data_IF_211661834478
#
_entry.id   IF_211661834478
#
_cell.length_a   1.000
_cell.length_b   1.000
_cell.length_c   1.000
_cell.angle_alpha   90.00
_cell.angle_beta   90.00
_cell.angle_gamma   90.00
#
_symmetry.space_group_name_H-M   'P 1'
#
loop_
_entity.id
_entity.type
_entity.pdbx_description
1 polymer ?
#
# COMPACT_ATOMS: atom_id res chain seq x y z
N UNK A 1 27.53 -11.06 4.67
CA UNK A 1 27.01 -11.64 3.32
C UNK A 1 25.16 -11.76 3.28
N UNK A 2 24.33 -11.31 2.90
CA UNK A 2 22.71 -11.38 2.63
C UNK A 2 22.66 -12.10 1.90
N UNK A 3 22.07 -13.24 2.42
CA UNK A 3 21.49 -13.98 1.23
C UNK A 3 20.08 -14.12 0.81
N UNK A 4 20.73 -13.68 -1.22
CA UNK A 4 19.56 -13.47 -1.78
C UNK A 4 18.46 -14.95 -2.13
N UNK A 5 17.65 -14.81 -1.47
CA UNK A 5 16.56 -15.73 -1.55
C UNK A 5 15.98 -15.26 -3.18
N UNK A 6 15.38 -16.49 -3.75
CA UNK A 6 14.53 -16.17 -4.72
C UNK A 6 13.54 -14.99 -4.63
N UNK A 7 13.29 -15.02 -3.60
CA UNK A 7 11.88 -13.99 -3.13
C UNK A 7 12.37 -12.37 -3.25
N UNK A 8 13.67 -12.33 -2.98
CA UNK A 8 14.33 -10.81 -3.23
C UNK A 8 14.90 -10.76 -4.48
N UNK A 9 14.72 -11.38 -5.15
CA UNK A 9 14.63 -10.91 -7.04
C UNK A 9 13.69 -10.58 -7.48
N UNK A 10 12.27 -10.65 -7.22
CA UNK A 10 11.37 -9.86 -7.78
C UNK A 10 11.59 -8.46 -7.46
N UNK A 11 11.63 -8.14 -6.25
CA UNK A 11 11.33 -7.21 -5.42
C UNK A 11 13.07 -5.90 -5.71
N UNK A 12 13.93 -6.56 -6.17
CA UNK A 12 14.97 -6.28 -6.45
C UNK A 12 15.71 -5.44 -8.53
N UNK A 13 14.24 -5.82 -8.76
CA UNK A 13 13.85 -5.80 -10.28
C UNK A 13 12.30 -4.50 -9.81
N UNK A 14 11.93 -4.41 -8.81
CA UNK A 14 10.77 -2.96 -8.40
C UNK A 14 11.10 -1.77 -8.16
N UNK A 15 12.92 -1.65 -8.86
CA UNK A 15 13.59 -0.01 -8.01
C UNK A 15 12.62 1.20 -8.47
N UNK A 16 11.84 1.41 -9.75
CA UNK A 16 10.86 2.41 -9.86
C UNK A 16 9.74 1.88 -9.44
N UNK A 17 8.70 2.66 -8.95
CA UNK A 17 7.34 2.41 -8.70
C UNK A 17 6.49 3.41 -9.09
N UNK A 18 5.52 3.23 -10.31
CA UNK A 18 4.84 4.46 -10.25
C UNK A 18 3.46 4.44 -10.21
N UNK A 19 2.43 4.91 -9.41
CA UNK A 19 1.21 4.80 -8.74
C UNK A 19 0.34 5.75 -9.20
N UNK A 20 -0.89 5.46 -9.91
CA UNK A 20 -1.65 6.00 -10.79
C UNK A 20 -3.17 6.20 -9.46
N UNK A 21 -3.51 7.91 -8.99
CA UNK A 21 -4.08 7.84 -8.17
C UNK A 21 -3.53 7.46 -6.75
N UNK A 22 -1.95 8.14 -6.45
CA UNK A 22 -1.25 8.06 -5.62
C UNK A 22 -1.95 8.99 -4.23
N UNK A 23 -2.53 10.40 -4.17
CA UNK A 23 -3.26 10.75 -3.33
C UNK A 23 -4.97 10.50 -3.17
N UNK A 24 -4.89 9.49 -3.26
CA UNK A 24 -5.71 8.57 -2.84
C UNK A 24 -5.72 7.81 -1.66
N UNK A 25 -6.80 7.78 -0.84
CA UNK A 25 -6.63 7.05 0.87
C UNK A 25 -6.22 5.28 0.40
N UNK A 26 -5.16 5.13 1.22
CA UNK A 26 -4.38 4.02 1.22
C UNK A 26 -3.39 4.00 0.02
N UNK A 27 -3.18 4.82 -1.22
CA UNK A 27 -2.38 4.45 -2.23
C UNK A 27 -1.34 5.49 -1.84
N UNK A 28 -1.76 6.57 -1.01
CA UNK A 28 -0.48 7.55 -0.15
C UNK A 28 0.10 7.10 0.68
N UNK A 29 -0.59 6.35 1.65
CA UNK A 29 0.18 5.96 2.31
C UNK A 29 1.29 4.27 1.96
N UNK A 30 0.68 3.56 1.32
CA UNK A 30 1.76 2.38 0.76
C UNK A 30 3.03 3.05 -0.10
N UNK A 31 2.70 4.20 -1.10
CA UNK A 31 4.01 4.84 -1.42
C UNK A 31 4.66 6.09 -0.76
N UNK A 32 4.71 6.32 0.80
CA UNK A 32 5.49 6.57 2.09
C UNK A 32 5.73 5.33 2.59
N UNK A 33 5.38 3.93 2.48
CA UNK A 33 5.87 3.01 2.94
C UNK A 33 6.95 2.39 1.95
N UNK A 34 6.97 2.73 0.80
CA UNK A 34 7.49 1.95 -0.16
C UNK A 34 9.19 3.19 -0.42
N UNK A 35 8.78 4.27 -0.29
CA UNK A 35 9.26 5.39 -0.31
C UNK A 35 10.83 5.59 0.69
N UNK A 36 10.06 5.08 1.78
CA UNK A 36 11.30 4.76 3.45
C UNK A 36 11.69 3.60 3.24
N UNK A 37 11.54 2.47 2.47
CA UNK A 37 12.07 1.24 2.31
C UNK A 37 13.18 1.41 1.11
N UNK A 38 13.24 2.80 0.77
CA UNK A 38 14.35 2.71 -0.50
C UNK A 38 14.16 2.78 -1.60
N UNK A 39 12.37 2.68 -2.14
CA UNK A 39 12.41 2.24 -3.72
C UNK A 39 12.11 3.84 -4.32
N UNK A 40 12.32 4.14 -5.60
CA UNK A 40 11.93 5.24 -6.00
C UNK A 40 10.54 4.95 -6.30
N UNK A 41 9.94 5.84 -5.87
CA UNK A 41 8.10 6.84 -6.01
C UNK A 41 8.07 7.14 -6.62
N UNK A 42 7.48 7.01 -7.73
CA UNK A 42 6.86 8.17 -8.39
C UNK A 42 4.69 8.12 -8.53
N UNK A 43 4.97 9.30 -8.75
CA UNK A 43 3.06 8.92 -9.09
C UNK A 43 2.01 9.71 -9.67
N UNK A 44 0.80 9.64 -9.84
CA UNK A 44 -0.18 10.94 -10.91
C UNK A 44 -1.06 10.93 -9.88
N UNK A 45 -2.21 11.86 -9.67
CA UNK A 45 -3.29 12.37 -9.30
C UNK A 45 -3.97 13.71 -10.00
N UNK A 46 -5.38 13.02 -9.84
CA UNK A 46 -6.21 14.33 -11.06
C UNK A 46 -6.25 15.74 -10.43
N UNK A 47 -5.52 15.55 -9.16
CA UNK A 47 -5.61 16.81 -8.51
C UNK A 47 -4.58 17.36 -7.39
N UNK A 48 -3.93 18.24 -7.39
CA UNK A 48 -3.47 18.73 -6.39
C UNK A 48 -4.05 19.12 -4.93
N UNK A 49 -4.14 17.98 -3.92
CA UNK A 49 -4.63 18.61 -2.95
C UNK A 49 -3.26 18.15 -1.39
N UNK A 50 -4.05 18.03 -0.60
CA UNK A 50 -2.94 17.93 0.71
C UNK A 50 -2.24 16.80 0.67
N UNK A 51 -2.28 15.55 0.83
CA UNK A 51 -2.03 14.44 0.38
C UNK A 51 -0.96 14.72 -0.85
N UNK A 52 -1.13 14.89 -1.79
CA UNK A 52 -0.42 15.35 -2.77
C UNK A 52 1.10 16.24 -2.72
N UNK A 53 0.54 17.43 -2.01
CA UNK A 53 1.84 18.14 -1.45
C UNK A 53 2.66 17.34 -0.39
N UNK A 54 2.05 16.77 0.61
CA UNK A 54 2.80 16.31 1.65
C UNK A 54 3.60 14.80 0.75
N UNK A 55 3.51 14.10 -0.51
CA UNK A 55 4.21 13.17 -0.78
C UNK A 55 5.28 13.94 -1.60
N UNK A 56 4.48 14.95 -1.99
CA UNK A 56 6.05 16.04 -2.77
C UNK A 56 7.12 16.30 -1.85
N UNK A 57 6.74 17.19 -0.45
CA UNK A 57 7.53 17.70 0.45
C UNK A 57 8.41 16.33 1.02
N UNK A 58 8.31 14.79 1.06
CA UNK A 58 8.56 13.61 1.51
C UNK A 58 9.81 13.28 0.33
N UNK A 59 9.85 14.38 -0.91
CA UNK A 59 10.38 13.79 -2.18
C UNK A 59 10.16 12.91 -2.94
N UNK A 60 8.97 12.49 -2.81
CA UNK A 60 8.40 11.69 -4.01
C UNK A 60 7.99 12.30 -5.29
N UNK A 61 8.16 11.81 -6.43
CA UNK A 61 7.86 12.81 -7.36
C UNK A 61 6.09 12.77 -7.99
N UNK A 62 5.03 13.74 -7.82
CA UNK A 62 3.65 13.14 -7.86
C UNK A 62 3.54 14.17 -9.11
N UNK A 63 2.84 13.81 -10.01
CA UNK A 63 2.23 14.50 -11.40
C UNK A 63 1.01 14.79 -11.09
N UNK A 64 0.66 16.30 -11.87
CA UNK A 64 -1.05 16.09 -11.52
C UNK A 64 -1.44 15.92 -13.02
N UNK A 65 -2.39 15.31 -13.02
CA UNK A 65 -3.14 14.61 -14.24
C UNK A 65 -2.58 13.33 -14.84
N UNK A 66 -3.17 12.91 -15.34
CA UNK A 66 -2.62 11.47 -16.08
C UNK A 66 -2.16 11.99 -17.57
N UNK A 67 -0.80 10.71 -17.49
CA UNK A 67 -0.24 11.37 -18.92
C UNK A 67 0.81 10.28 -19.34
N UNK A 68 1.01 9.63 -20.96
CA UNK A 68 1.78 8.18 -21.07
C UNK A 68 3.40 8.55 -20.44
N UNK A 69 3.39 10.16 -20.36
CA UNK A 69 4.90 10.31 -20.09
C UNK A 69 5.37 9.69 -18.61
N UNK A 70 4.22 9.97 -17.99
CA UNK A 70 4.44 10.00 -16.34
C UNK A 70 4.87 8.77 -16.14
N UNK A 71 4.59 7.43 -17.28
CA UNK A 71 5.47 5.90 -16.78
C UNK A 71 6.70 5.33 -17.28
N UNK A 72 7.36 6.33 -17.84
CA UNK A 72 8.57 5.95 -18.52
C UNK A 72 9.54 5.29 -17.94
N UNK A 73 9.75 5.61 -16.94
CA UNK A 73 11.27 5.06 -15.95
C UNK A 73 10.31 4.22 -15.00
N UNK A 74 9.13 3.54 -15.00
CA UNK A 74 8.52 2.94 -13.81
C UNK A 74 9.11 1.20 -14.85
N UNK A 75 9.39 0.40 -13.57
CA UNK A 75 9.32 -0.62 -13.97
C UNK A 75 8.72 -1.45 -13.57
N UNK A 76 7.25 -1.05 -12.88
CA UNK A 76 6.16 -1.77 -12.08
C UNK A 76 5.05 -0.36 -12.03
N UNK A 77 4.20 -0.81 -12.30
CA UNK A 77 2.51 0.41 -12.14
C UNK A 77 1.25 -0.09 -11.31
N UNK A 78 1.53 0.52 -9.79
CA UNK A 78 -0.10 0.25 -8.97
C UNK A 78 -0.99 1.22 -9.32
N UNK A 79 -2.15 0.41 -9.11
CA UNK A 79 -3.28 0.83 -9.76
C UNK A 79 -4.49 1.39 -7.99
N UNK A 80 -4.77 2.61 -8.11
CA UNK A 80 -6.04 2.33 -7.33
C UNK A 80 -7.15 1.95 -8.14
N UNK A 81 -7.70 1.54 -7.06
CA UNK A 81 -9.54 0.75 -7.49
C UNK A 81 -10.34 2.17 -8.58
N UNK A 82 -10.33 2.87 -7.83
CA UNK A 82 -10.67 4.26 -8.69
C UNK A 82 -10.48 4.62 -10.03
N UNK A 83 -9.18 3.91 -10.36
CA UNK A 83 -8.80 4.17 -12.04
C UNK A 83 -9.88 3.54 -12.79
N UNK A 84 -10.10 4.15 -13.81
CA UNK A 84 -11.42 4.00 -15.20
C UNK A 84 -9.86 3.05 -16.20
N UNK A 85 -10.35 2.30 -16.94
CA UNK A 85 -9.98 1.24 -17.88
C UNK A 85 -9.13 2.00 -18.79
N UNK A 86 -9.89 3.29 -19.26
CA UNK A 86 -9.49 4.15 -20.26
C UNK A 86 -8.18 5.35 -20.10
N UNK A 87 -7.71 5.04 -18.87
CA UNK A 87 -6.25 5.86 -17.95
C UNK A 87 -5.25 6.09 -18.89
N UNK A 88 -5.03 6.82 -19.56
CA UNK A 88 -3.58 7.30 -20.64
C UNK A 88 -2.64 6.23 -19.89
N UNK A 89 -2.26 6.38 -18.74
CA UNK A 89 -1.16 5.64 -18.03
C UNK A 89 -1.50 3.85 -17.97
N UNK A 90 -2.51 3.76 -17.41
CA UNK A 90 -2.73 2.39 -17.58
C UNK A 90 -3.02 1.90 -19.05
N UNK A 91 -3.37 2.43 -19.70
CA UNK A 91 -3.23 2.09 -21.51
C UNK A 91 -1.85 1.62 -21.78
N UNK A 92 -1.16 2.39 -21.71
CA UNK A 92 0.12 2.71 -21.77
C UNK A 92 1.46 1.56 -21.09
N UNK A 93 0.86 1.44 -19.82
CA UNK A 93 1.66 -0.14 -18.91
C UNK A 93 0.87 -1.19 -19.82
N UNK A 94 -0.14 -1.25 -19.88
CA UNK A 94 -0.14 -2.51 -20.80
C UNK A 94 0.60 -2.63 -21.81
N UNK A 95 0.12 -1.74 -23.10
CA UNK A 95 0.87 -1.81 -24.16
C UNK A 95 2.60 -1.77 -23.82
N UNK A 96 2.79 -1.24 -23.01
CA UNK A 96 4.51 -1.34 -22.51
C UNK A 96 4.73 -2.73 -22.52
N UNK A 97 3.91 -3.26 -21.75
CA UNK A 97 4.24 -5.22 -21.29
C UNK A 97 4.72 -4.60 -19.46
N UNK A 98 3.96 -3.40 -18.97
CA UNK A 98 4.94 -3.19 -17.88
C UNK A 98 3.98 -3.99 -16.56
N UNK A 99 4.19 -4.47 -15.59
CA UNK A 99 3.58 -5.39 -14.39
C UNK A 99 2.97 -3.96 -13.83
N UNK A 100 1.06 -4.83 -13.83
CA UNK A 100 0.63 -3.89 -13.06
C UNK A 100 0.00 -4.54 -11.93
N UNK A 101 0.16 -3.91 -10.94
CA UNK A 101 -0.59 -4.75 -9.67
C UNK A 101 -1.42 -3.31 -9.08
N UNK A 102 -2.09 -4.15 -8.31
CA UNK A 102 -3.61 -3.33 -7.71
C UNK A 102 -2.74 -2.57 -6.84
N UNK A 103 -3.34 -1.96 -6.00
CA UNK A 103 -3.31 -1.35 -4.54
C UNK A 103 -3.28 -2.68 -3.24
N UNK A 104 -4.29 -3.22 -3.57
CA UNK A 104 -4.49 -4.93 -2.30
C UNK A 104 -3.07 -5.92 -3.06
N UNK A 105 -2.50 -6.11 -4.17
CA UNK A 105 -1.62 -6.89 -4.49
C UNK A 105 -0.22 -6.30 -3.66
N UNK A 106 -0.18 -4.81 -4.15
CA UNK A 106 0.97 -4.25 -3.63
C UNK A 106 1.34 -4.47 -2.20
N UNK A 107 0.08 -3.93 -1.29
CA UNK A 107 -0.28 -4.23 0.03
C UNK A 107 0.52 -5.59 0.09
N UNK A 108 -0.25 -6.71 -0.27
CA UNK A 108 0.04 -8.42 -0.15
C UNK A 108 1.94 -8.10 -0.38
N UNK A 109 2.39 -7.48 -1.22
CA UNK A 109 3.75 -7.28 -1.34
C UNK A 109 4.58 -7.00 -0.33
N UNK A 110 4.23 -5.74 0.42
CA UNK A 110 4.65 -5.13 1.66
C UNK A 110 4.54 -5.69 2.72
N UNK A 111 3.50 -6.65 3.10
CA UNK A 111 3.77 -7.83 4.25
C UNK A 111 4.34 -8.52 4.23
N UNK A 112 5.17 -9.24 2.64
CA UNK A 112 5.68 -10.23 2.87
C UNK A 112 7.45 -9.72 2.88
N UNK A 113 7.35 -8.15 3.52
CA UNK A 113 9.15 -7.81 3.30
C UNK A 113 8.80 -7.52 4.94
N UNK A 114 7.62 -7.49 5.77
CA UNK A 114 7.47 -7.46 6.98
C UNK A 114 6.52 -8.39 7.44
N UNK A 115 7.13 -8.37 9.04
CA UNK A 115 5.91 -9.69 10.42
C UNK A 115 4.67 -8.65 10.12
N UNK A 116 3.89 -9.42 8.96
CA UNK A 116 2.78 -9.21 8.50
C UNK A 116 1.45 -9.32 9.83
N UNK A 117 0.85 -8.52 10.48
CA UNK A 117 -0.12 -9.28 11.20
C UNK A 117 -1.61 -8.54 10.26
N UNK A 118 -2.44 -9.56 9.81
CA UNK A 118 -3.59 -9.30 9.34
C UNK A 118 -5.18 -9.14 10.69
N UNK A 119 -5.58 -8.23 10.46
CA UNK A 119 -6.74 -8.13 10.93
C UNK A 119 -8.37 -8.51 10.03
N UNK A 120 -9.01 -9.54 10.55
CA UNK A 120 -10.04 -9.84 9.34
C UNK A 120 -10.77 -9.66 9.88
N UNK A 121 -12.75 -9.41 9.68
CA UNK A 121 -14.13 -10.01 10.59
C UNK A 121 -14.41 -8.89 9.81
N UNK A 122 -16.28 -9.06 10.21
CA UNK A 122 -17.11 -8.26 9.66
C UNK A 122 -17.34 -7.01 10.28
N UNK A 123 -17.08 -6.75 11.38
CA UNK A 123 -16.73 -6.02 12.26
C UNK A 123 -15.48 -5.65 13.16
N UNK A 124 -15.27 -4.12 13.98
CA UNK A 124 -14.10 -4.25 14.56
C UNK A 124 -12.85 -4.19 14.33
N UNK A 125 -12.43 -4.66 12.91
CA UNK A 125 -10.81 -4.57 12.03
C UNK A 125 -10.18 -3.13 12.47
N UNK A 126 -11.24 -1.71 12.20
CA UNK A 126 -10.28 -0.53 12.73
C UNK A 126 -9.50 -0.53 13.67
N UNK A 127 -10.78 -0.99 15.24
CA UNK A 127 -10.48 -0.86 16.40
C UNK A 127 -9.85 -1.43 16.86
N UNK A 128 -9.59 -3.13 16.05
CA UNK A 128 -8.50 -4.24 16.77
C UNK A 128 -7.07 -3.63 16.20
N UNK A 129 -7.01 -3.30 14.80
CA UNK A 129 -5.73 -2.80 14.13
C UNK A 129 -5.47 -1.75 14.93
N UNK A 130 -6.00 -0.91 15.71
CA UNK A 130 -5.28 0.35 16.21
C UNK A 130 -4.80 -0.27 17.58
N UNK A 131 -5.48 -0.68 18.10
CA UNK A 131 -5.23 -1.56 19.37
C UNK A 131 -3.93 -2.16 19.21
N UNK A 132 -4.20 -2.99 18.07
CA UNK A 132 -2.89 -3.92 17.80
C UNK A 132 -1.76 -3.12 17.95
N UNK A 133 -1.87 -2.23 17.02
CA UNK A 133 -0.56 -0.67 16.88
C UNK A 133 -0.19 0.06 17.86
N UNK A 134 -0.95 0.62 18.73
CA UNK A 134 -1.15 0.87 19.89
C UNK A 134 -0.10 0.47 21.31
N UNK A 135 -0.67 -1.06 21.21
CA UNK A 135 0.21 -2.19 22.22
C UNK A 135 1.94 -2.38 21.86
N UNK A 136 1.67 -2.42 20.19
CA UNK A 136 3.45 -2.24 19.33
C UNK A 136 3.98 -1.57 20.37
N UNK A 137 3.88 0.14 19.80
CA UNK A 137 4.17 0.90 20.16
C UNK A 137 4.20 1.02 21.51
N UNK A 138 3.35 0.95 22.49
CA UNK A 138 3.48 0.73 24.02
C UNK A 138 5.03 -0.08 24.19
N UNK A 139 4.95 -1.57 23.75
CA UNK A 139 6.37 -2.13 24.27
C UNK A 139 7.65 -1.64 23.30
N UNK A 140 7.56 -0.47 22.26
CA UNK A 140 8.56 -0.06 22.11
C UNK A 140 8.65 -0.20 20.90
N UNK A 141 8.11 -1.12 20.13
CA UNK A 141 8.21 -1.74 18.74
C UNK A 141 7.33 -0.60 17.97
N UNK A 142 7.79 -0.19 17.31
CA UNK A 142 7.32 0.97 16.33
C UNK A 142 6.76 0.56 14.62
N UNK A 143 5.63 -0.13 14.94
CA UNK A 143 5.02 -1.15 13.94
C UNK A 143 4.82 0.16 12.75
N UNK A 144 4.97 -0.29 11.21
CA UNK A 144 3.42 0.34 10.35
C UNK A 144 2.13 -0.08 10.52
N UNK A 145 1.51 0.54 10.58
CA UNK A 145 -0.12 0.23 10.49
C UNK A 145 -0.85 0.95 9.16
N UNK A 146 -1.92 0.25 8.81
CA UNK A 146 -2.64 0.25 7.56
C UNK A 146 -4.05 -0.23 8.21
N UNK A 147 -5.27 1.16 8.54
CA UNK A 147 -6.57 0.76 8.91
C UNK A 147 -7.22 1.21 7.87
N UNK A 148 -8.33 1.12 7.51
CA UNK A 148 -9.69 0.99 6.24
C UNK A 148 -8.45 1.38 4.60
N UNK A 149 -7.52 0.90 4.43
CA UNK A 149 -7.03 1.56 2.94
C UNK A 149 -6.23 2.53 3.40
N UNK A 150 -6.70 3.65 4.63
CA UNK A 150 -5.56 4.33 5.06
C UNK A 150 -4.51 4.14 6.07
N UNK A 151 -3.61 4.91 5.54
CA UNK A 151 -2.86 4.67 6.25
C UNK A 151 -2.71 5.52 7.81
N UNK A 152 -2.35 5.66 9.09
CA UNK A 152 -2.75 6.65 9.75
C UNK A 152 -1.51 6.71 10.81
N UNK A 153 -0.77 8.07 11.25
CA UNK A 153 -0.37 8.28 11.98
C UNK A 153 -1.00 9.48 13.20
N UNK A 154 -0.67 10.05 14.64
CA UNK A 154 -1.35 10.41 15.30
C UNK A 154 -2.61 11.44 14.94
N UNK A 155 -3.65 11.22 14.49
CA UNK A 155 -4.43 12.42 13.17
C UNK A 155 -4.90 11.91 11.89
N UNK A 156 -3.93 11.11 11.28
CA UNK A 156 -3.85 10.31 10.49
C UNK A 156 -4.03 8.71 9.96
N UNK A 157 -4.65 7.72 8.95
CA UNK A 157 -5.06 6.56 9.57
C UNK A 157 -4.24 5.86 8.60
N UNK A 158 -2.51 5.54 9.04
CA UNK A 158 -1.83 5.20 9.28
C UNK A 158 -0.60 5.84 9.90
N UNK A 159 0.48 5.12 10.55
CA UNK A 159 1.99 5.06 11.02
C UNK A 159 2.76 4.25 9.83
N UNK A 160 3.67 4.99 9.66
CA UNK A 160 5.05 4.36 9.25
C UNK A 160 6.15 4.23 10.67
N UNK A 161 6.08 2.93 10.89
CA UNK A 161 6.88 2.57 11.51
C UNK A 161 8.55 2.16 11.32
N UNK A 162 9.52 2.23 12.00
CA UNK A 162 10.79 2.21 11.40
C UNK A 162 10.89 0.30 11.90
N UNK A 163 9.86 -0.27 12.37
CA UNK A 163 10.41 -1.95 13.35
C UNK A 163 10.05 -2.55 11.63
N UNK A 164 9.96 -3.86 11.85
CA UNK A 164 9.64 -4.76 10.84
C UNK A 164 8.46 -5.29 10.80
N UNK A 165 7.79 -4.95 12.21
CA UNK A 165 5.97 -5.26 12.22
C UNK A 165 5.45 -4.42 11.07
N UNK A 166 4.38 -4.70 10.53
CA UNK A 166 3.08 -4.78 9.40
C UNK A 166 1.87 -5.19 10.06
N UNK A 167 0.72 -4.01 10.69
CA UNK A 167 -0.62 -4.46 10.72
C UNK A 167 -1.59 -3.84 9.84
N UNK A 168 -1.98 -4.36 8.92
CA UNK A 168 -3.31 -4.31 8.18
C UNK A 168 -4.65 -4.67 8.37
N UNK A 169 -5.73 -4.25 8.12
CA UNK A 169 -6.68 -4.43 7.71
C UNK A 169 -7.25 -5.21 6.13
N UNK A 170 -7.59 -6.63 6.90
CA UNK A 170 -8.17 -7.18 5.77
C UNK A 170 -9.44 -7.11 5.11
N UNK A 171 -9.61 -6.47 4.05
CA UNK A 171 -10.63 -5.79 3.60
C UNK A 171 -11.74 -7.17 2.59
N UNK A 172 -12.76 -7.96 3.12
CA UNK A 172 -13.06 -8.84 2.93
C UNK A 172 -14.19 -8.20 1.48
N UNK A 173 -14.66 -6.76 1.36
CA UNK A 173 -15.25 -6.29 0.09
C UNK A 173 -14.73 -6.26 -0.97
N UNK A 174 -13.45 -6.38 -0.89
CA UNK A 174 -12.85 -6.18 -2.43
C UNK A 174 -11.87 -7.71 -2.81
N UNK A 175 -12.06 -8.47 -2.20
CA UNK A 175 -11.61 -9.69 -1.82
C UNK A 175 -10.32 -9.78 -1.68
N UNK A 176 -9.65 -8.75 -1.33
CA UNK A 176 -7.96 -8.23 -0.89
C UNK A 176 -7.31 -9.02 0.27
N UNK A 177 -8.27 -9.54 1.40
CA UNK A 177 -7.64 -10.42 2.06
C UNK A 177 -6.91 -11.54 1.85
N UNK A 178 -7.35 -11.89 0.38
CA UNK A 178 -6.72 -13.11 0.48
C UNK A 178 -5.24 -13.12 -0.76
N UNK A 179 -4.53 -11.80 -0.66
CA UNK A 179 -3.27 -11.17 -1.23
C UNK A 179 -2.96 -11.16 0.28
N UNK A 180 -2.90 -11.05 1.36
CA UNK A 180 -2.28 -10.53 2.47
C UNK A 180 -1.84 -11.84 2.83
N UNK A 181 -0.29 -11.82 2.83
CA UNK A 181 0.73 -13.08 3.73
C UNK A 181 1.01 -12.22 4.90
N UNK A 182 -0.14 -12.75 5.83
CA UNK A 182 0.32 -12.57 7.23
C UNK A 182 0.82 -13.87 8.18
N UNK A 183 1.72 -13.69 9.16
CA UNK A 183 2.62 -14.42 9.89
C UNK A 183 1.73 -14.67 11.06
N UNK A 184 0.40 -13.50 11.26
CA UNK A 184 -0.29 -13.14 11.95
C UNK A 184 -1.71 -13.00 11.83
N UNK A 185 -2.57 -14.28 11.77
CA UNK A 185 -4.22 -13.33 11.38
C UNK A 185 -4.81 -13.49 12.62
N UNK A 186 -5.96 -12.21 12.77
CA UNK A 186 -6.96 -12.27 13.83
C UNK A 186 -7.75 -11.86 12.82
N UNK A 187 -9.00 -13.01 13.75
CA UNK A 187 -10.28 -12.87 13.37
C UNK A 187 -11.25 -12.24 14.29
N UNK A 188 -11.96 -11.22 13.94
CA UNK A 188 -12.79 -10.68 15.09
C UNK A 188 -14.06 -11.03 15.22
N UNK A 189 -14.69 -11.23 14.20
CA UNK A 189 -16.27 -12.10 14.02
C UNK A 189 -16.36 -12.51 12.54
N UNK A 190 -16.94 -13.23 12.47
CA UNK A 190 -17.69 -13.89 11.30
C UNK A 190 -19.01 -13.79 10.97
N UNK A 191 -19.60 -12.55 10.23
CA UNK A 191 -20.77 -12.74 10.35
C UNK A 191 -21.37 -12.98 8.75
N UNK A 192 -23.03 -13.25 8.86
CA UNK A 192 -23.13 -13.16 7.61
C UNK A 192 -23.66 -11.77 6.60
N UNK A 193 -22.92 -10.50 6.94
CA UNK A 193 -23.30 -9.23 6.26
C UNK A 193 -22.42 -9.49 5.10
N UNK A 194 -22.42 -8.70 4.05
CA UNK A 194 -22.27 -8.30 2.52
C UNK A 194 -21.78 -9.44 1.70
N UNK A 195 -23.21 -10.89 1.93
CA UNK A 195 -23.17 -12.09 0.76
C UNK A 195 -24.33 -11.18 -0.38
N UNK A 196 -24.14 -10.56 -0.98
CA UNK A 196 -24.75 -10.36 -2.05
C UNK A 196 -23.73 -10.97 -3.32
#
# INVERSE_FOLDING_TARGET
>A
MSYMTPENRFVSRMQNIHMIGIGGSGMSGIAEVLHNLGFNVSGSDIQAGDVVERLRNMGITVAVGHKVENINDASVVVISSAIQKDNPELVAARESGKPILSRAEMLGELMRFKIGIAVAGTHGKTTTTSLIASVLAAGHLDPTFVIGGLLNSAGTNAGLGTSEYLVAEADESDGSFQLLQAVLAVVTNIDADHMQ
#
